data_IF_230622208699
#
_entry.id   IF_230622208699
#
_cell.length_a   1.000
_cell.length_b   1.000
_cell.length_c   1.000
_cell.angle_alpha   90.00
_cell.angle_beta   90.00
_cell.angle_gamma   90.00
#
_symmetry.space_group_name_H-M   'P 1'
#
loop_
_entity.id
_entity.type
_entity.pdbx_description
1 polymer ?
#
# COMPACT_ATOMS: atom_id res chain seq x y z
N UNK A 1 -13.15 37.24 -8.91
CA UNK A 1 -12.29 36.44 -9.43
C UNK A 1 -12.36 34.83 -9.48
N UNK A 2 -12.76 34.11 -10.43
CA UNK A 2 -12.83 32.47 -10.86
C UNK A 2 -11.92 31.90 -9.96
N UNK A 3 -12.22 30.84 -9.02
CA UNK A 3 -12.17 30.03 -8.62
C UNK A 3 -12.21 28.80 -9.42
N UNK A 4 -10.69 28.28 -9.79
CA UNK A 4 -10.58 27.22 -10.60
C UNK A 4 -10.92 26.31 -10.06
N UNK A 5 -12.16 25.54 -9.23
CA UNK A 5 -12.13 24.32 -9.18
C UNK A 5 -11.18 23.31 -10.02
N UNK A 6 -9.84 23.13 -9.70
CA UNK A 6 -9.36 21.85 -10.64
C UNK A 6 -9.38 20.88 -9.61
N UNK A 7 -10.05 19.98 -10.27
CA UNK A 7 -10.38 18.53 -9.93
C UNK A 7 -9.08 18.10 -10.46
N UNK A 8 -8.16 17.56 -9.44
CA UNK A 8 -7.26 17.38 -9.15
C UNK A 8 -7.33 16.03 -9.23
N UNK A 9 -7.39 15.55 -10.24
CA UNK A 9 -7.75 13.72 -11.02
C UNK A 9 -6.39 13.01 -10.32
N UNK A 10 -6.25 13.37 -9.29
CA UNK A 10 -4.97 12.60 -8.81
C UNK A 10 -4.42 11.47 -8.90
N UNK A 11 -5.17 10.33 -9.81
CA UNK A 11 -5.10 9.12 -10.70
C UNK A 11 -5.07 9.19 -12.01
N UNK A 12 -5.36 10.43 -12.73
CA UNK A 12 -4.98 10.55 -14.54
C UNK A 12 -3.74 10.80 -14.79
N UNK A 13 -2.50 10.90 -14.11
CA UNK A 13 -1.38 11.12 -14.52
C UNK A 13 -0.37 9.37 -14.65
N UNK A 14 -1.19 8.42 -14.32
CA UNK A 14 -0.43 7.34 -14.27
C UNK A 14 -0.70 6.42 -15.11
N UNK A 15 0.66 5.69 -15.79
CA UNK A 15 0.38 5.07 -16.56
C UNK A 15 -0.42 3.91 -16.46
N UNK A 16 -1.43 3.59 -16.99
CA UNK A 16 -3.10 2.68 -16.94
C UNK A 16 -1.92 1.46 -16.56
N UNK A 17 -1.26 1.01 -16.97
CA UNK A 17 -0.54 -0.68 -15.97
C UNK A 17 -0.15 -0.83 -14.62
N UNK A 18 -0.34 0.95 -13.65
CA UNK A 18 -0.58 0.76 -12.17
C UNK A 18 -1.51 0.68 -11.24
N UNK A 19 -2.96 0.92 -12.83
CA UNK A 19 -3.64 0.51 -11.46
C UNK A 19 -5.10 -0.49 -12.52
N UNK A 20 -4.27 -2.18 -12.65
CA UNK A 20 -5.16 -2.73 -12.81
C UNK A 20 -6.61 -3.13 -12.69
N UNK A 21 -7.12 -2.67 -13.39
CA UNK A 21 -8.64 -3.21 -13.01
C UNK A 21 -8.76 -4.78 -12.75
N UNK A 22 -9.32 -5.09 -12.24
CA UNK A 22 -9.71 -7.00 -11.78
C UNK A 22 -10.43 -7.67 -12.49
N UNK A 23 -10.03 -8.50 -13.26
CA UNK A 23 -10.42 -9.27 -13.67
C UNK A 23 -10.08 -10.87 -13.29
N UNK A 24 -11.69 -11.41 -12.39
CA UNK A 24 -11.72 -12.55 -11.65
C UNK A 24 -11.26 -14.03 -12.72
N UNK A 25 -9.38 -14.09 -12.84
CA UNK A 25 -9.39 -15.99 -12.91
C UNK A 25 -8.70 -16.18 -12.42
N UNK A 26 -9.57 -17.32 -11.74
CA UNK A 26 -9.16 -18.70 -11.02
C UNK A 26 -7.95 -19.53 -11.48
N UNK A 27 -6.80 -19.35 -10.98
CA UNK A 27 -6.02 -20.15 -11.72
C UNK A 27 -5.81 -21.13 -10.10
N UNK A 28 -5.80 -22.26 -10.28
CA UNK A 28 -5.16 -23.13 -8.77
C UNK A 28 -4.10 -23.77 -9.80
N UNK A 29 -3.30 -23.34 -8.93
CA UNK A 29 -1.99 -23.85 -9.08
C UNK A 29 -1.48 -24.39 -7.59
N UNK A 30 -0.21 -25.44 -7.08
CA UNK A 30 0.03 -26.23 -6.15
C UNK A 30 0.46 -25.69 -5.01
N UNK A 31 0.52 -26.58 -4.00
CA UNK A 31 0.45 -26.23 -2.64
C UNK A 31 2.23 -26.44 -2.51
N UNK A 32 3.22 -25.16 -2.10
CA UNK A 32 4.02 -24.80 -1.55
C UNK A 32 4.07 -23.45 -1.44
N UNK A 33 3.83 -23.04 -0.73
CA UNK A 33 4.37 -21.64 0.15
C UNK A 33 3.53 -21.57 1.97
N UNK A 34 4.59 -20.79 2.42
CA UNK A 34 3.93 -21.39 3.99
C UNK A 34 2.89 -20.26 4.26
N UNK A 35 1.44 -21.31 4.13
CA UNK A 35 0.36 -20.75 5.29
C UNK A 35 0.10 -21.76 6.22
N UNK A 36 0.16 -20.75 7.30
CA UNK A 36 -0.32 -21.77 8.39
C UNK A 36 -1.87 -21.88 8.48
N UNK A 37 -1.29 -23.94 8.38
CA UNK A 37 -2.91 -24.24 8.24
C UNK A 37 -3.27 -24.26 9.52
N UNK A 38 -4.65 -24.43 9.81
CA UNK A 38 -5.21 -23.73 11.00
C UNK A 38 -5.25 -24.99 11.98
N UNK A 39 -4.63 -24.94 13.12
CA UNK A 39 -5.27 -25.67 14.37
C UNK A 39 -6.93 -25.69 14.89
N UNK A 40 -7.18 -26.27 15.60
CA UNK A 40 -8.96 -27.43 16.13
C UNK A 40 -9.59 -25.54 16.60
N UNK A 41 -10.96 -26.23 16.41
CA UNK A 41 -12.15 -25.11 16.71
C UNK A 41 -11.83 -24.36 18.04
N UNK A 42 -11.68 -24.94 19.16
CA UNK A 42 -10.98 -24.24 20.09
C UNK A 42 -10.59 -23.49 20.60
N UNK A 43 -9.24 -23.62 20.20
CA UNK A 43 -8.45 -22.48 19.73
C UNK A 43 -8.31 -21.60 19.30
N UNK A 44 -8.95 -21.73 18.14
CA UNK A 44 -9.23 -20.32 17.33
C UNK A 44 -10.01 -19.00 18.29
N UNK A 45 -10.61 -19.65 18.94
CA UNK A 45 -11.49 -18.55 19.80
C UNK A 45 -11.20 -17.56 20.70
N UNK A 46 -9.93 -18.03 21.32
CA UNK A 46 -9.03 -17.39 22.14
C UNK A 46 -7.51 -16.32 21.65
N UNK A 47 -7.07 -17.11 20.18
CA UNK A 47 -5.85 -16.56 19.71
C UNK A 47 -6.32 -15.16 18.95
N UNK A 48 -8.50 -15.40 18.84
CA UNK A 48 -8.83 -14.26 17.79
C UNK A 48 -9.35 -13.18 18.68
N UNK A 49 -9.19 -13.44 20.41
CA UNK A 49 -9.08 -11.94 21.03
C UNK A 49 -8.34 -11.36 21.38
N UNK A 50 -7.15 -11.65 20.45
CA UNK A 50 -6.23 -10.70 21.26
C UNK A 50 -5.12 -10.23 20.01
N UNK A 51 -5.75 -10.65 19.15
CA UNK A 51 -5.22 -10.33 17.23
C UNK A 51 -5.60 -9.21 16.60
N UNK A 52 -4.51 -7.89 16.33
CA UNK A 52 -5.51 -7.06 15.87
C UNK A 52 -6.32 -7.06 15.24
N UNK A 53 -7.25 -6.25 15.01
CA UNK A 53 -8.69 -6.67 13.94
C UNK A 53 -7.80 -6.38 12.67
N UNK A 54 -7.34 -7.24 11.71
CA UNK A 54 -6.84 -6.73 9.74
C UNK A 54 -8.13 -5.84 9.28
N UNK A 55 -7.26 -4.83 9.22
CA UNK A 55 -8.12 -3.70 8.48
C UNK A 55 -8.32 -4.21 6.79
N UNK A 56 -9.43 -4.36 6.32
CA UNK A 56 -10.27 -4.60 4.79
C UNK A 56 -9.77 -3.21 4.27
N UNK A 57 -8.55 -3.57 3.31
CA UNK A 57 -8.07 -2.61 2.20
C UNK A 57 -8.95 -2.30 1.49
N UNK A 58 -10.15 -2.98 1.10
CA UNK A 58 -11.20 -3.22 0.26
C UNK A 58 -11.99 -2.49 0.43
N UNK A 59 -11.82 -2.05 1.77
CA UNK A 59 -13.00 -0.82 2.67
C UNK A 59 -12.48 0.67 2.61
N UNK A 60 -11.29 0.66 2.05
CA UNK A 60 -10.46 1.91 2.25
C UNK A 60 -11.41 3.07 1.40
N UNK A 61 -12.08 3.82 1.21
CA UNK A 61 -12.68 4.70 0.08
C UNK A 61 -11.33 5.77 0.04
N UNK A 62 -11.19 6.43 -0.90
CA UNK A 62 -10.33 6.95 -1.89
C UNK A 62 -10.05 8.39 -0.76
N UNK A 63 -11.29 8.98 -0.48
CA UNK A 63 -11.28 10.24 0.28
C UNK A 63 -10.82 9.98 1.28
N UNK A 64 -9.89 8.68 2.12
CA UNK A 64 -9.70 9.33 3.24
C UNK A 64 -8.03 9.26 3.05
N UNK A 65 -7.61 9.27 1.68
CA UNK A 65 -5.76 9.50 1.50
C UNK A 65 -5.84 11.12 0.88
N UNK A 66 -6.56 11.31 1.45
CA UNK A 66 -5.86 13.52 1.26
C UNK A 66 -5.77 13.54 2.59
N UNK A 67 -5.44 13.35 3.57
CA UNK A 67 -5.13 14.30 4.49
C UNK A 67 -3.23 14.66 4.47
N UNK A 68 -2.73 13.79 4.15
CA UNK A 68 -0.85 13.80 3.64
C UNK A 68 -0.64 14.88 3.01
N UNK A 69 -1.80 14.76 1.86
CA UNK A 69 -1.79 15.88 0.62
C UNK A 69 -2.37 17.27 1.01
N UNK A 70 -3.37 17.48 1.84
CA UNK A 70 -4.27 18.36 2.74
C UNK A 70 -2.94 19.05 3.66
N UNK A 71 -2.28 18.24 4.42
CA UNK A 71 -1.00 18.45 5.14
C UNK A 71 0.01 19.31 4.32
N UNK A 72 0.64 18.51 3.50
CA UNK A 72 1.59 19.15 2.88
C UNK A 72 1.20 20.47 2.17
N UNK A 73 -0.07 20.62 1.42
CA UNK A 73 -0.60 22.08 1.12
C UNK A 73 -0.58 23.19 1.96
N UNK A 74 -0.91 22.62 3.52
CA UNK A 74 -0.84 23.98 4.46
C UNK A 74 0.60 24.42 4.90
N UNK A 75 1.33 23.05 4.66
CA UNK A 75 2.57 23.84 5.02
C UNK A 75 3.45 24.30 3.96
N UNK A 76 2.82 23.98 2.61
CA UNK A 76 3.39 25.19 1.61
C UNK A 76 3.08 26.71 1.90
N UNK A 77 1.73 26.33 2.25
CA UNK A 77 0.77 27.98 2.14
C UNK A 77 1.58 28.71 3.28
N UNK A 78 1.56 28.35 4.30
CA UNK A 78 2.38 28.86 5.70
C UNK A 78 3.98 28.79 5.71
N UNK A 79 4.62 28.38 4.54
CA UNK A 79 5.70 28.69 4.24
C UNK A 79 6.97 27.94 4.83
N UNK A 80 6.57 26.83 5.74
CA UNK A 80 7.45 25.29 6.53
C UNK A 80 7.83 24.86 5.58
N UNK A 81 7.10 24.93 4.26
CA UNK A 81 8.01 23.59 2.93
C UNK A 81 8.00 24.29 1.87
N UNK A 82 9.06 23.83 0.76
CA UNK A 82 9.10 24.46 -0.12
C UNK A 82 9.48 22.93 -1.50
N UNK A 83 8.95 21.89 -0.68
CA UNK A 83 9.81 21.05 -1.56
C UNK A 83 8.40 20.29 -2.11
N UNK A 84 8.26 19.63 -2.97
CA UNK A 84 6.84 18.79 -4.00
C UNK A 84 6.82 17.67 -3.02
N UNK A 85 5.74 17.56 -3.44
CA UNK A 85 4.54 16.56 -2.66
C UNK A 85 5.01 15.02 -2.18
N UNK A 86 6.13 14.81 -3.45
CA UNK A 86 6.48 13.35 -3.26
C UNK A 86 8.03 13.15 -2.59
N UNK A 87 8.43 14.86 -3.01
CA UNK A 87 9.65 14.75 -2.02
C UNK A 87 9.14 15.01 -0.61
N UNK A 88 8.49 15.87 -0.15
CA UNK A 88 8.18 15.78 0.83
C UNK A 88 7.41 14.28 1.87
N UNK A 89 7.13 13.32 0.96
CA UNK A 89 6.84 12.39 1.31
C UNK A 89 7.80 11.52 1.29
N UNK A 90 8.52 11.36 0.88
CA UNK A 90 10.26 11.00 0.87
C UNK A 90 11.21 11.20 2.05
N UNK A 91 10.61 12.55 2.98
CA UNK A 91 10.96 12.67 4.09
C UNK A 91 10.18 11.83 5.50
N UNK A 92 9.13 11.98 5.11
CA UNK A 92 8.35 11.28 6.31
C UNK A 92 8.48 10.05 5.93
N UNK A 93 8.76 9.34 4.91
CA UNK A 93 9.33 7.51 4.68
C UNK A 93 10.24 7.31 5.89
N UNK A 94 10.94 8.66 6.09
CA UNK A 94 12.17 8.61 7.29
C UNK A 94 12.00 8.31 8.50
N UNK A 95 10.96 8.60 8.91
CA UNK A 95 10.20 8.48 9.81
C UNK A 95 9.87 7.26 10.72
N UNK A 96 10.22 7.02 11.83
CA UNK A 96 9.60 6.13 12.87
C UNK A 96 8.41 5.45 12.36
N UNK A 97 8.70 4.29 12.38
CA UNK A 97 7.30 3.94 11.10
C UNK A 97 6.47 3.26 12.26
N UNK A 98 4.94 3.33 12.66
CA UNK A 98 4.15 2.19 12.77
C UNK A 98 3.78 0.88 11.99
N UNK A 99 3.11 0.16 12.41
CA UNK A 99 2.63 -1.33 11.92
C UNK A 99 1.16 -1.57 12.24
N UNK A 100 0.85 -2.26 11.08
CA UNK A 100 -0.99 -2.76 10.95
C UNK A 100 -1.02 -3.75 10.12
N UNK A 101 -1.77 -4.66 10.82
CA UNK A 101 -2.52 -5.96 9.82
C UNK A 101 -3.64 -5.74 9.02
N UNK A 102 -3.15 -5.90 7.82
CA UNK A 102 -4.53 -5.62 6.89
C UNK A 102 -4.86 -6.75 5.96
N UNK A 103 -6.29 -6.91 5.76
CA UNK A 103 -6.38 -8.07 4.98
C UNK A 103 -7.18 -7.29 3.35
N UNK A 104 -7.13 -8.48 2.52
CA UNK A 104 -7.83 -8.21 1.28
C UNK A 104 -8.00 -9.53 0.33
N UNK A 105 -9.33 -9.72 0.76
CA UNK A 105 -10.31 -10.39 0.80
C UNK A 105 -10.14 -12.08 1.66
N UNK A 106 -9.01 -13.41 1.03
CA UNK A 106 -8.77 -14.33 2.12
C UNK A 106 -7.29 -13.94 2.73
N UNK A 107 -6.40 -12.70 1.78
CA UNK A 107 -5.04 -13.07 2.38
C UNK A 107 -5.02 -12.14 3.84
N UNK A 108 -4.12 -12.45 4.35
CA UNK A 108 -4.26 -11.34 5.77
C UNK A 108 -2.00 -11.14 6.13
N UNK A 109 -1.74 -9.78 5.94
CA UNK A 109 -0.62 -9.31 5.64
C UNK A 109 -0.06 -8.12 6.59
N UNK A 110 0.59 -7.89 7.54
CA UNK A 110 1.60 -6.82 8.03
C UNK A 110 2.39 -6.40 7.11
N UNK A 111 2.12 -4.53 7.23
CA UNK A 111 2.92 -3.78 6.77
C UNK A 111 3.23 -2.95 7.92
N UNK A 112 4.45 -2.68 7.39
CA UNK A 112 5.68 -1.86 8.68
C UNK A 112 6.25 -0.69 7.92
N UNK A 113 5.58 0.34 8.45
CA UNK A 113 6.15 2.23 7.57
C UNK A 113 7.60 2.07 7.54
N UNK A 114 8.25 2.14 6.60
CA UNK A 114 9.99 2.47 6.09
C UNK A 114 10.45 1.34 5.88
N UNK A 115 9.52 0.05 5.96
CA UNK A 115 10.18 -1.07 5.20
C UNK A 115 9.63 -1.40 3.48
N UNK A 116 10.88 -1.95 2.99
CA UNK A 116 10.86 -2.28 1.55
C UNK A 116 10.31 -3.46 1.49
N UNK A 117 9.57 -4.23 0.84
CA UNK A 117 8.51 -5.60 0.14
C UNK A 117 8.51 -5.47 -1.22
N UNK A 118 8.86 -6.75 -1.31
CA UNK A 118 8.35 -7.01 -2.72
C UNK A 118 7.03 -8.09 -2.86
N UNK A 119 6.60 -8.05 -4.34
CA UNK A 119 5.46 -9.23 -4.63
C UNK A 119 5.90 -9.54 -6.46
N UNK A 120 5.54 -11.05 -6.12
CA UNK A 120 5.81 -11.56 -8.02
C UNK A 120 4.40 -11.47 -8.50
N UNK A 121 4.41 -10.63 -9.67
CA UNK A 121 3.33 -10.24 -10.56
C UNK A 121 2.82 -11.47 -11.32
N UNK A 122 2.23 -11.76 -12.09
CA UNK A 122 1.98 -12.79 -12.90
C UNK A 122 2.36 -12.87 -14.21
N UNK A 123 4.00 -12.02 -14.55
CA UNK A 123 4.72 -12.26 -15.62
C UNK A 123 5.78 -13.20 -14.33
N UNK A 124 5.83 -13.49 -13.19
CA UNK A 124 6.98 -13.89 -12.46
C UNK A 124 7.62 -12.45 -12.14
N UNK A 125 8.21 -11.55 -12.45
CA UNK A 125 8.47 -10.27 -12.15
C UNK A 125 8.51 -10.27 -10.93
N UNK A 126 9.63 -9.90 -9.76
CA UNK A 126 9.81 -9.43 -8.38
C UNK A 126 9.60 -7.46 -8.99
N UNK A 127 8.81 -7.23 -7.76
CA UNK A 127 8.52 -5.87 -8.18
C UNK A 127 8.90 -5.42 -6.44
N UNK A 128 10.03 -4.57 -6.14
CA UNK A 128 10.36 -3.88 -4.73
C UNK A 128 9.21 -2.89 -5.04
N UNK A 129 8.79 -2.16 -3.48
CA UNK A 129 8.04 -1.12 -3.00
C UNK A 129 7.91 -1.13 -1.66
N UNK A 130 8.04 0.40 -1.54
CA UNK A 130 8.55 1.23 -0.50
C UNK A 130 7.06 1.25 -0.01
N UNK A 131 7.06 1.12 1.48
CA UNK A 131 5.91 0.97 2.44
C UNK A 131 5.92 2.74 3.36
N UNK A 132 4.82 3.57 3.03
CA UNK A 132 4.41 4.67 4.25
C UNK A 132 3.15 4.02 4.54
N UNK A 133 3.24 4.13 6.08
CA UNK A 133 1.99 4.64 6.90
C UNK A 133 1.69 6.12 7.15
N UNK A 134 0.44 6.34 7.07
CA UNK A 134 0.04 7.23 7.80
C UNK A 134 -1.11 6.89 8.39
N UNK A 135 -0.93 6.68 9.71
CA UNK A 135 -2.05 5.81 11.03
C UNK A 135 -1.59 4.55 10.18
N UNK A 136 -2.69 4.61 10.07
CA UNK A 136 -3.80 3.36 9.28
C UNK A 136 -3.63 2.76 7.90
N UNK A 137 -3.43 4.06 7.41
CA UNK A 137 -3.63 4.12 5.47
C UNK A 137 -2.16 4.50 5.11
N UNK A 138 -1.89 3.11 4.39
CA UNK A 138 -0.71 2.94 3.74
C UNK A 138 -0.42 3.14 1.97
N UNK A 139 0.17 3.77 2.25
CA UNK A 139 0.68 4.73 1.09
C UNK A 139 1.94 3.41 0.10
N UNK A 140 2.42 3.69 -0.69
CA UNK A 140 3.28 2.73 -1.32
C UNK A 140 3.86 3.53 -2.78
N UNK A 141 5.51 3.46 -2.78
CA UNK A 141 6.08 3.69 -3.91
C UNK A 141 7.05 2.63 -4.84
N UNK A 142 6.61 2.60 -5.90
CA UNK A 142 7.97 1.15 -6.52
C UNK A 142 9.01 1.57 -6.51
N UNK A 143 10.07 0.74 -7.02
CA UNK A 143 11.51 0.79 -7.13
C UNK A 143 11.87 0.43 -8.71
N UNK A 144 12.24 1.35 -9.71
CA UNK A 144 12.90 0.64 -10.60
C UNK A 144 14.13 0.30 -10.49
N UNK A 145 14.49 -1.10 -10.75
CA UNK A 145 15.79 -1.96 -10.54
C UNK A 145 16.62 -1.82 -11.29
N UNK A 146 16.06 -1.44 -12.28
CA UNK A 146 16.57 -1.46 -13.89
C UNK A 146 17.42 0.48 -13.68
N UNK A 147 17.04 1.15 -13.32
CA UNK A 147 17.02 2.50 -13.58
C UNK A 147 17.41 3.66 -12.17
N UNK A 148 17.25 2.34 -10.78
CA UNK A 148 17.41 2.94 -9.81
C UNK A 148 16.72 4.25 -9.11
N UNK A 149 15.48 4.20 -9.61
CA UNK A 149 14.56 5.37 -9.86
C UNK A 149 13.31 4.90 -8.79
N UNK A 150 13.02 5.56 -7.94
CA UNK A 150 11.64 5.62 -7.59
C UNK A 150 10.63 6.48 -7.91
N UNK A 151 9.26 5.59 -8.27
CA UNK A 151 7.89 6.33 -8.83
C UNK A 151 7.25 6.65 -7.49
N UNK A 152 6.49 7.70 -7.74
CA UNK A 152 5.80 8.68 -7.20
C UNK A 152 5.00 7.66 -6.40
N UNK A 153 5.05 8.61 -5.26
CA UNK A 153 4.05 7.62 -4.18
C UNK A 153 2.46 7.91 -4.24
N UNK A 154 1.66 6.25 -3.85
CA UNK A 154 1.00 6.09 -4.59
C UNK A 154 -0.36 5.65 -3.34
N UNK A 155 -1.57 5.68 -2.78
CA UNK A 155 -2.42 5.09 -2.12
C UNK A 155 -2.58 3.87 -2.48
N UNK A 156 -2.75 2.94 -1.57
CA UNK A 156 -2.58 1.29 -1.65
C UNK A 156 -3.73 0.49 -2.14
N UNK A 157 -4.72 1.25 -1.96
CA UNK A 157 -6.00 0.07 -2.38
C UNK A 157 -6.17 0.03 -3.85
N UNK A 158 -6.25 -1.14 -4.33
CA UNK A 158 -6.57 -1.81 -5.97
C UNK A 158 -5.01 -1.59 -6.60
N UNK A 159 -4.15 -1.40 -6.34
CA UNK A 159 -2.55 -1.51 -6.81
C UNK A 159 -1.90 -2.60 -6.69
N UNK A 160 -2.41 -3.84 -5.77
CA UNK A 160 -2.17 -4.95 -6.08
C UNK A 160 -3.54 -6.13 -5.82
N UNK A 161 -3.35 -6.96 -6.80
CA UNK A 161 -4.19 -8.45 -6.64
C UNK A 161 -3.99 -8.93 -5.48
N UNK A 162 -4.95 -9.81 -4.86
CA UNK A 162 -4.77 -10.83 -4.40
C UNK A 162 -3.90 -12.06 -4.52
N UNK A 163 -3.36 -12.25 -5.50
CA UNK A 163 -2.31 -13.08 -6.28
C UNK A 163 -1.25 -12.78 -5.74
N UNK A 164 -0.95 -11.15 -6.16
CA UNK A 164 0.20 -10.53 -5.70
C UNK A 164 0.25 -10.23 -4.15
N UNK A 165 -0.02 -10.41 -3.24
CA UNK A 165 -0.20 -9.94 -1.39
C UNK A 165 0.14 -11.78 -1.36
N UNK A 166 -0.57 -12.69 -1.70
CA UNK A 166 -0.07 -14.01 -1.67
C UNK A 166 1.37 -14.33 -1.49
N UNK A 167 2.52 -13.33 -2.24
CA UNK A 167 3.81 -13.56 -2.42
C UNK A 167 4.66 -12.53 -2.03
N UNK A 168 3.71 -11.44 -1.07
CA UNK A 168 4.61 -10.40 -0.75
C UNK A 168 5.57 -11.38 0.61
N UNK A 169 6.79 -10.37 0.44
CA UNK A 169 7.68 -10.64 1.19
C UNK A 169 8.56 -9.23 1.47
N UNK A 170 9.10 -9.25 2.72
CA UNK A 170 9.99 -8.14 3.48
C UNK A 170 11.39 -8.37 2.23
N UNK A 171 12.04 -7.19 2.42
CA UNK A 171 13.14 -7.60 1.70
C UNK A 171 14.18 -6.84 2.69
N UNK A 172 15.32 -7.45 2.94
CA UNK A 172 16.44 -7.32 3.54
C UNK A 172 17.30 -6.42 3.21
#
# INVERSE_FOLDING_TARGET
>A
MLAAMYSTDFYSRYPRWLFRESEPTTARLPEQYACHRTGSRVQRAQDQLMRPQALDVARFDKERFTGLFDQWRAQIRDGETTATYDTWLELRYLEPGSSHTYKQGAVVFDLIHGVVYEVRTRDRLRRPFRVQLDHELPYVSFRDTANAFDFPWVAFPKVFTQADLMSLRRVY
#
